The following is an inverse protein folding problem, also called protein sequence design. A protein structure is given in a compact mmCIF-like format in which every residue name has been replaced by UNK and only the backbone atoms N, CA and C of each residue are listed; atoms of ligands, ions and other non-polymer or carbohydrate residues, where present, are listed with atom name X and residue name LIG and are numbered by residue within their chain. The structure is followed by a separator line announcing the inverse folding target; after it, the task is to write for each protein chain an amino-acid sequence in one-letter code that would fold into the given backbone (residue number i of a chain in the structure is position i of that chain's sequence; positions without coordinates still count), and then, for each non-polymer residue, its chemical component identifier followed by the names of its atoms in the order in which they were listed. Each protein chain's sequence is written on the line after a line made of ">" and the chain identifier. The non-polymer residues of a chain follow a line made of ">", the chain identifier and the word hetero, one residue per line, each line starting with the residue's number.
data_IF_334454701062
#
_entry.id   IF_334454701062
#
_cell.length_a   1.000
_cell.length_b   1.000
_cell.length_c   1.000
_cell.angle_alpha   90.00
_cell.angle_beta   90.00
_cell.angle_gamma   90.00
#
_symmetry.space_group_name_H-M   'P 1'
#
loop_
_entity.id
_entity.type
_entity.pdbx_description
1 polymer ?
#
# COMPACT_ATOMS: atom_id res chain seq x y z
N UNK A 1 3.12 -27.06 8.36
CA UNK A 1 2.43 -25.88 8.60
C UNK A 1 2.09 -25.20 8.42
N UNK A 2 3.05 -24.32 7.05
CA UNK A 2 2.64 -22.94 5.85
C UNK A 2 1.67 -23.37 5.18
N UNK A 3 1.61 -24.89 4.87
CA UNK A 3 0.70 -25.24 3.59
C UNK A 3 -0.80 -25.23 3.86
N UNK A 4 -1.26 -25.61 4.99
CA UNK A 4 -2.61 -25.61 5.86
C UNK A 4 -2.96 -24.36 5.74
N UNK A 5 -2.33 -23.12 6.25
CA UNK A 5 -2.95 -21.86 6.39
C UNK A 5 -2.90 -21.11 5.04
N UNK A 6 -1.89 -21.77 4.24
CA UNK A 6 -2.15 -20.75 2.75
C UNK A 6 -3.42 -21.50 2.12
N UNK A 7 -4.16 -22.56 2.36
CA UNK A 7 -4.41 -23.28 1.57
C UNK A 7 -6.72 -23.25 2.11
N UNK A 8 -6.16 -22.97 3.91
CA UNK A 8 -7.64 -21.77 4.34
C UNK A 8 -7.24 -20.92 3.46
N UNK A 9 -6.63 -20.09 3.90
CA UNK A 9 -6.54 -18.15 3.18
C UNK A 9 -7.11 -17.92 1.98
N UNK A 10 -6.65 -19.30 1.10
CA UNK A 10 -6.91 -19.45 -0.42
C UNK A 10 -8.90 -19.90 -0.28
N UNK A 11 -8.87 -21.02 0.38
CA UNK A 11 -10.61 -21.51 0.33
C UNK A 11 -11.50 -20.19 0.61
N UNK A 12 -10.90 -19.32 1.97
CA UNK A 12 -11.86 -18.17 2.56
C UNK A 12 -12.19 -17.31 1.13
N UNK A 13 -10.56 -16.61 -0.03
CA UNK A 13 -10.59 -16.09 -0.91
C UNK A 13 -11.56 -16.24 -2.24
N UNK A 14 -11.74 -17.83 -2.09
CA UNK A 14 -12.53 -18.77 -3.15
C UNK A 14 -14.08 -18.09 -3.03
N UNK A 15 -14.57 -17.78 -1.54
CA UNK A 15 -15.53 -17.80 -1.37
C UNK A 15 -15.81 -16.62 -1.31
N UNK A 16 -14.90 -15.22 -1.48
CA UNK A 16 -15.30 -13.81 -1.71
C UNK A 16 -15.69 -13.96 -3.24
N UNK A 17 -14.84 -14.59 -3.86
CA UNK A 17 -14.37 -14.13 -5.34
C UNK A 17 -15.68 -15.42 -6.14
N UNK A 18 -16.84 -15.67 -5.38
CA UNK A 18 -17.83 -16.27 -6.20
C UNK A 18 -17.31 -17.46 -7.03
N UNK A 19 -16.22 -18.05 -6.10
CA UNK A 19 -15.72 -19.18 -6.83
C UNK A 19 -14.35 -18.51 -8.00
N UNK A 20 -14.25 -17.51 -8.18
CA UNK A 20 -13.16 -17.23 -8.93
C UNK A 20 -12.06 -16.48 -8.41
N UNK A 21 -10.75 -16.79 -9.03
CA UNK A 21 -9.69 -16.35 -8.39
C UNK A 21 -9.62 -14.61 -7.67
N UNK A 22 -9.10 -14.62 -6.40
CA UNK A 22 -9.52 -13.34 -6.62
C UNK A 22 -7.77 -12.48 -5.72
N UNK A 23 -7.25 -13.70 -5.55
CA UNK A 23 -5.78 -13.61 -4.85
C UNK A 23 -4.71 -14.35 -6.55
N UNK A 24 -3.58 -13.26 -6.47
CA UNK A 24 -2.31 -13.79 -7.88
C UNK A 24 -1.60 -14.62 -6.90
N UNK A 25 -1.38 -13.72 -5.10
CA UNK A 25 0.32 -14.61 -4.58
C UNK A 25 -0.10 -14.35 -3.21
N UNK A 26 1.08 -14.96 -2.56
CA UNK A 26 0.94 -14.72 -1.22
C UNK A 26 2.22 -15.01 -0.70
N UNK A 27 2.79 -14.13 0.02
CA UNK A 27 3.40 -13.69 0.43
C UNK A 27 3.61 -13.58 2.30
N UNK A 28 4.83 -14.18 2.95
CA UNK A 28 4.65 -14.34 4.39
C UNK A 28 5.91 -13.22 4.91
N UNK A 29 5.57 -12.08 5.43
CA UNK A 29 6.61 -11.12 5.51
C UNK A 29 6.25 -11.05 7.06
N UNK A 30 6.69 -12.18 7.76
CA UNK A 30 7.55 -11.95 9.43
C UNK A 30 5.78 -12.04 9.95
N UNK A 31 5.46 -11.19 10.81
CA UNK A 31 4.47 -10.99 11.31
C UNK A 31 3.06 -10.70 10.55
N UNK A 32 3.65 -10.57 9.11
CA UNK A 32 2.63 -9.78 8.22
C UNK A 32 1.90 -10.66 6.92
N UNK A 33 0.89 -10.96 6.52
CA UNK A 33 0.84 -11.70 5.44
C UNK A 33 0.17 -10.78 4.04
N UNK A 34 0.86 -10.70 3.34
CA UNK A 34 0.36 -9.63 1.85
C UNK A 34 0.28 -10.50 0.76
N UNK A 35 -1.21 -10.34 0.39
CA UNK A 35 -2.21 -10.84 -0.24
C UNK A 35 -2.21 -10.11 -1.44
N UNK A 36 -1.65 -10.41 -2.68
CA UNK A 36 -1.89 -10.12 -4.30
C UNK A 36 -3.07 -10.30 -5.02
N UNK A 37 -3.44 -8.55 -5.48
CA UNK A 37 -4.67 -9.48 -6.37
C UNK A 37 -4.57 -8.68 -7.56
N UNK A 38 -4.99 -9.06 -8.96
CA UNK A 38 -5.43 -8.03 -9.77
C UNK A 38 -7.16 -7.91 -10.05
N UNK A 39 -7.64 -7.84 -9.00
CA UNK A 39 -8.89 -7.23 -8.62
C UNK A 39 -9.01 -6.70 -7.07
N UNK A 40 -8.41 -5.43 -6.98
CA UNK A 40 -8.25 -4.75 -5.85
C UNK A 40 -9.72 -4.39 -5.24
N UNK A 41 -10.90 -4.02 -6.46
CA UNK A 41 -11.99 -3.73 -6.08
C UNK A 41 -12.90 -4.86 -5.50
N UNK A 42 -12.88 -6.43 -5.45
CA UNK A 42 -13.37 -7.11 -4.82
C UNK A 42 -12.96 -7.32 -2.90
N UNK A 43 -11.55 -6.69 -3.11
CA UNK A 43 -11.14 -5.82 -1.94
C UNK A 43 -11.73 -4.56 -1.11
N UNK A 44 -12.78 -3.96 -2.17
CA UNK A 44 -13.35 -2.84 -1.82
C UNK A 44 -13.91 -2.44 -0.93
N UNK A 45 -14.87 -3.64 0.52
CA UNK A 45 -14.92 -3.35 1.49
C UNK A 45 -13.86 -3.82 2.84
N UNK A 46 -12.56 -3.25 2.05
CA UNK A 46 -11.77 -3.28 2.65
C UNK A 46 -11.09 -3.74 4.29
N UNK A 47 -12.27 -2.89 5.33
CA UNK A 47 -12.48 -3.59 6.56
C UNK A 47 -13.43 -4.26 7.10
N UNK A 48 -13.89 -5.12 6.36
CA UNK A 48 -14.45 -6.16 6.76
C UNK A 48 -14.24 -7.31 6.65
N UNK A 49 -13.56 -7.69 5.46
CA UNK A 49 -12.19 -8.91 4.29
C UNK A 49 -11.19 -8.78 5.41
N UNK A 50 -10.49 -7.28 5.89
CA UNK A 50 -9.53 -7.36 6.40
C UNK A 50 -9.03 -7.72 8.19
N UNK A 51 -10.76 -7.36 8.19
CA UNK A 51 -10.82 -8.16 9.60
C UNK A 51 -11.13 -9.56 9.98
N UNK A 52 -12.23 -10.10 8.96
CA UNK A 52 -12.62 -11.79 8.81
C UNK A 52 -10.92 -12.89 8.34
N UNK A 53 -10.22 -12.09 7.91
CA UNK A 53 -8.50 -12.57 6.98
C UNK A 53 -7.84 -12.50 8.63
N UNK A 54 -7.56 -11.38 9.47
CA UNK A 54 -7.00 -10.96 10.32
C UNK A 54 -7.21 -12.17 11.38
N UNK A 55 -8.85 -11.93 11.80
CA UNK A 55 -9.24 -13.20 13.00
C UNK A 55 -9.48 -14.57 12.54
N UNK A 56 -8.91 -15.00 11.25
CA UNK A 56 -8.59 -16.24 11.51
C UNK A 56 -7.37 -16.65 11.66
N UNK A 57 -6.11 -15.62 10.25
CA UNK A 57 -4.79 -15.92 10.59
C UNK A 57 -4.54 -15.62 11.57
N UNK A 58 -4.87 -14.46 12.54
CA UNK A 58 -3.91 -14.22 14.15
C UNK A 58 -2.54 -13.16 13.47
N UNK A 59 -2.59 -12.98 12.10
CA UNK A 59 -1.49 -11.49 11.94
C UNK A 59 -2.09 -10.68 10.96
N UNK A 60 -1.46 -9.66 10.61
CA UNK A 60 -1.61 -8.64 10.01
C UNK A 60 -1.68 -8.86 8.84
N UNK A 61 -2.89 -8.53 7.80
CA UNK A 61 -3.61 -9.08 6.75
C UNK A 61 -2.73 -7.47 5.86
N UNK A 62 -2.40 -7.25 4.39
CA UNK A 62 -2.11 -6.67 3.92
C UNK A 62 -2.77 -6.83 2.13
N UNK A 63 -3.53 -6.27 1.99
CA UNK A 63 -3.72 -6.18 0.69
C UNK A 63 -3.09 -5.73 -0.44
N UNK A 64 -2.50 -6.38 -1.71
CA UNK A 64 -1.91 -5.18 -2.69
C UNK A 64 -2.82 -5.44 -4.10
N UNK A 65 -1.84 -4.43 -4.55
CA UNK A 65 -2.60 -4.49 -6.23
C UNK A 65 -1.42 -5.83 -6.52
N UNK A 66 -1.30 -6.77 -7.61
CA UNK A 66 -0.58 -7.29 -8.37
C UNK A 66 0.29 -6.33 -8.89
N UNK A 67 1.71 -6.61 -9.43
CA UNK A 67 2.50 -5.74 -10.28
C UNK A 67 2.52 -5.57 -11.71
N UNK A 68 1.11 -6.87 -11.90
CA UNK A 68 0.91 -6.95 -13.45
C UNK A 68 -0.12 -5.36 -13.71
N UNK A 69 -1.08 -5.47 -12.72
CA UNK A 69 -1.94 -3.95 -12.91
C UNK A 69 -1.45 -2.09 -12.33
N UNK A 70 -0.81 -2.89 -11.59
CA UNK A 70 -0.07 -1.54 -11.48
C UNK A 70 0.27 0.07 -12.37
N UNK A 71 -0.12 0.63 -12.12
CA UNK A 71 0.59 2.03 -13.31
C UNK A 71 1.73 2.08 -13.14
N UNK A 72 2.54 2.62 -14.51
CA UNK A 72 3.93 2.60 -14.67
C UNK A 72 4.35 4.07 -14.01
N UNK A 73 5.47 4.20 -13.16
CA UNK A 73 6.33 5.35 -12.52
C UNK A 73 5.47 6.79 -12.95
N UNK A 74 5.73 6.97 -14.24
CA UNK A 74 5.75 8.04 -15.16
C UNK A 74 4.15 8.32 -14.92
N UNK A 75 3.11 7.81 -15.06
CA UNK A 75 1.98 7.78 -14.73
C UNK A 75 1.55 7.95 -13.58
N UNK A 76 2.15 7.41 -12.24
CA UNK A 76 2.22 7.86 -10.99
C UNK A 76 2.76 9.02 -10.24
N UNK A 77 3.74 9.37 -11.07
CA UNK A 77 4.54 10.65 -10.57
C UNK A 77 3.69 11.92 -11.33
N UNK A 78 3.09 11.93 -12.03
CA UNK A 78 1.97 12.65 -13.26
C UNK A 78 0.66 12.85 -12.12
N UNK A 79 0.19 11.90 -11.90
CA UNK A 79 -1.21 11.71 -11.18
C UNK A 79 -0.91 12.38 -9.67
N UNK A 80 0.13 11.65 -8.98
CA UNK A 80 0.47 12.79 -7.78
C UNK A 80 0.45 13.91 -7.63
N UNK A 81 1.55 14.69 -8.75
CA UNK A 81 1.55 15.72 -9.19
C UNK A 81 0.45 16.82 -9.35
N UNK A 82 -0.64 16.36 -9.75
CA UNK A 82 -1.62 16.71 -10.58
C UNK A 82 -2.75 16.97 -9.15
N UNK A 83 -2.89 15.79 -8.13
CA UNK A 83 -3.68 15.52 -7.17
C UNK A 83 -3.07 16.22 -5.72
N UNK A 84 -1.74 16.93 -5.62
CA UNK A 84 -0.91 17.50 -4.81
C UNK A 84 -0.06 18.55 -4.90
N UNK A 85 -0.67 19.00 -6.38
CA UNK A 85 0.06 20.79 -6.87
C UNK A 85 0.00 21.70 -5.46
N UNK A 86 -0.91 21.73 -4.60
CA UNK A 86 -0.57 22.73 -3.47
C UNK A 86 0.23 22.27 -2.38
N UNK A 87 0.91 21.26 -2.40
CA UNK A 87 1.77 20.09 -1.36
C UNK A 87 3.32 20.76 -1.83
N UNK A 88 4.25 20.86 -0.81
CA UNK A 88 5.55 20.23 -1.09
C UNK A 88 5.62 18.76 -0.44
N UNK A 89 6.52 18.17 -1.45
CA UNK A 89 6.28 17.02 -0.85
C UNK A 89 7.83 16.26 -1.49
N UNK A 90 8.27 14.65 -0.94
CA UNK A 90 8.87 13.99 -1.62
C UNK A 90 8.00 12.90 -1.82
N UNK A 91 8.25 12.12 -3.54
CA UNK A 91 7.91 10.78 -3.24
C UNK A 91 8.58 9.60 -3.61
N UNK A 92 8.30 8.99 -3.04
CA UNK A 92 8.84 7.38 -3.13
C UNK A 92 7.88 6.82 -3.89
N UNK A 93 8.61 5.33 -4.80
CA UNK A 93 7.81 4.23 -4.86
C UNK A 93 8.67 3.00 -4.88
N UNK A 94 7.78 2.26 -4.35
CA UNK A 94 8.29 0.72 -3.38
C UNK A 94 8.02 0.03 -4.18
N UNK A 95 8.52 -0.45 -5.25
CA UNK A 95 7.87 -1.66 -6.15
C UNK A 95 7.54 -2.96 -5.81
N UNK A 96 8.49 -3.17 -4.23
CA UNK A 96 8.20 -4.66 -3.63
C UNK A 96 7.24 -4.37 -2.33
N UNK A 97 6.60 -3.45 -1.95
CA UNK A 97 5.43 -3.20 -1.17
C UNK A 97 4.25 -3.03 -2.20
N UNK A 98 4.67 -2.21 -3.26
CA UNK A 98 3.43 -1.60 -4.02
C UNK A 98 3.27 -0.64 -3.39
N UNK A 99 3.45 0.35 -2.80
CA UNK A 99 3.50 1.37 -2.02
C UNK A 99 3.82 2.70 -2.92
N UNK A 100 2.61 3.70 -3.34
CA UNK A 100 3.27 5.35 -3.32
C UNK A 100 3.31 5.83 -2.20
N UNK A 101 4.76 6.36 -1.78
CA UNK A 101 4.90 6.72 -0.39
C UNK A 101 5.15 8.04 -0.98
N UNK A 102 4.46 9.17 -0.13
CA UNK A 102 4.65 10.17 0.06
C UNK A 102 4.41 11.38 1.17
N UNK A 103 5.66 11.92 1.13
CA UNK A 103 6.25 12.45 2.49
C UNK A 103 6.04 14.18 2.37
N UNK A 104 5.08 14.28 3.03
CA UNK A 104 4.36 16.16 3.36
C UNK A 104 5.34 16.80 3.58
N UNK A 105 6.27 17.92 3.18
CA UNK A 105 6.57 18.82 3.81
C UNK A 105 6.06 19.56 4.82
N UNK A 106 6.49 19.78 6.11
CA UNK A 106 5.24 21.02 7.28
C UNK A 106 5.22 22.10 7.10
N UNK A 107 4.48 22.94 6.81
CA UNK A 107 4.80 24.16 6.61
C UNK A 107 4.02 24.92 7.58
N UNK A 108 4.26 25.85 8.18
CA UNK A 108 3.62 26.71 9.43
C UNK A 108 2.03 26.74 9.16
N UNK A 109 1.38 26.72 8.30
CA UNK A 109 0.07 26.49 7.57
C UNK A 109 -0.21 24.75 7.45
N UNK A 110 -1.20 23.74 7.92
CA UNK A 110 -1.41 22.68 7.50
C UNK A 110 -2.73 23.16 6.63
N UNK A 111 -2.18 22.47 5.32
CA UNK A 111 -3.52 22.32 4.64
C UNK A 111 -3.58 20.61 4.78
N UNK A 112 -5.28 20.24 4.59
CA UNK A 112 -5.67 19.32 5.20
C UNK A 112 -5.39 18.49 3.76
N UNK A 113 -5.37 17.29 3.94
CA UNK A 113 -5.58 15.92 2.85
C UNK A 113 -6.79 15.10 3.20
N UNK A 114 -7.22 15.30 1.49
CA UNK A 114 -8.54 14.85 1.60
C UNK A 114 -8.15 12.85 1.38
N UNK A 115 -9.28 12.22 2.30
CA UNK A 115 -8.97 10.85 2.21
C UNK A 115 -9.61 10.39 0.92
N UNK A 116 -10.45 11.08 0.17
CA UNK A 116 -11.30 10.81 -1.21
C UNK A 116 -10.24 11.01 -2.07
N UNK A 117 -8.91 12.25 -2.16
CA UNK A 117 -8.10 12.24 -3.13
C UNK A 117 -7.30 10.94 -2.67
N UNK A 118 -6.65 10.63 -1.66
CA UNK A 118 -6.19 9.07 -1.52
C UNK A 118 -6.58 7.84 -2.30
N UNK A 119 -8.20 7.64 -2.10
CA UNK A 119 -8.89 6.76 -2.15
C UNK A 119 -8.81 6.40 -4.15
N UNK A 120 -8.66 7.94 -5.02
CA UNK A 120 -9.21 8.25 -5.93
C UNK A 120 -7.67 7.54 -6.37
N UNK A 121 -6.49 7.91 -6.36
CA UNK A 121 -4.95 7.46 -6.78
C UNK A 121 -5.36 6.02 -6.48
N UNK A 122 -5.15 5.41 -5.41
CA UNK A 122 -5.30 3.57 -5.19
C UNK A 122 -6.17 3.68 -6.48
N UNK A 123 -7.51 3.85 -6.45
CA UNK A 123 -8.00 3.39 -7.48
C UNK A 123 -7.75 3.37 -9.28
N UNK A 124 -7.47 4.55 -9.51
CA UNK A 124 -6.45 4.79 -11.00
C UNK A 124 -5.28 4.27 -10.97
N UNK A 125 -4.38 4.42 -10.30
CA UNK A 125 -2.99 3.99 -10.61
C UNK A 125 -2.89 2.24 -10.07
N UNK A 126 -4.09 1.47 -9.13
CA UNK A 126 -3.69 0.66 -8.45
C UNK A 126 -2.80 0.48 -7.56
N UNK A 127 -2.29 1.56 -6.92
CA UNK A 127 -1.07 1.63 -5.61
C UNK A 127 -1.58 1.65 -4.48
N UNK A 128 -1.11 0.74 -3.57
CA UNK A 128 -1.31 1.41 -2.17
C UNK A 128 -0.66 3.43 -2.01
N UNK A 129 -1.68 3.91 -1.34
CA UNK A 129 -1.22 5.31 -1.37
C UNK A 129 -0.65 5.72 0.13
N UNK A 130 0.64 5.71 0.65
CA UNK A 130 0.68 5.92 2.18
C UNK A 130 1.24 7.32 2.15
N UNK A 131 0.58 8.21 3.06
CA UNK A 131 0.82 9.83 3.10
C UNK A 131 1.33 9.73 4.34
N UNK A 132 2.66 9.98 4.49
CA UNK A 132 3.12 10.42 5.79
C UNK A 132 3.48 11.96 6.12
N UNK A 133 3.52 12.39 7.11
CA UNK A 133 4.35 14.22 7.62
C UNK A 133 5.73 13.99 7.59
N UNK A 134 6.35 14.84 7.29
CA UNK A 134 7.56 15.43 7.76
C UNK A 134 7.87 15.77 9.23
N UNK A 135 8.40 15.04 10.53
CA UNK A 135 8.61 15.52 11.88
C UNK A 135 8.99 17.00 11.60
N UNK A 136 8.70 17.60 12.37
CA UNK A 136 8.76 19.35 12.54
C UNK A 136 11.04 19.76 12.52
N UNK A 137 10.92 18.49 13.27
CA UNK A 137 12.76 18.68 13.34
C UNK A 137 13.43 17.12 13.13
N UNK A 138 14.02 17.47 12.07
CA UNK A 138 14.94 16.19 11.16
C UNK A 138 16.08 15.48 12.32
N UNK A 139 15.98 14.38 12.25
CA UNK A 139 17.22 13.85 13.10
C UNK A 139 18.05 13.34 12.48
N UNK A 140 19.01 13.47 12.53
CA UNK A 140 20.35 13.06 12.04
C UNK A 140 20.58 11.30 11.78
N UNK A 141 19.86 10.75 13.01
CA UNK A 141 20.10 9.71 13.05
C UNK A 141 19.00 8.76 12.17
N UNK A 142 18.03 9.57 11.82
CA UNK A 142 16.73 8.33 11.40
C UNK A 142 16.81 8.85 9.99
N UNK A 143 17.30 9.83 9.44
CA UNK A 143 18.23 9.93 8.28
C UNK A 143 18.74 8.94 7.64
N UNK A 144 20.20 8.45 8.49
CA UNK A 144 21.02 7.67 8.03
C UNK A 144 20.09 6.39 8.09
N UNK A 145 19.72 6.18 8.95
CA UNK A 145 18.76 4.64 8.81
C UNK A 145 17.60 4.61 7.81
N UNK A 146 17.02 5.86 7.40
CA UNK A 146 16.77 5.68 6.10
C UNK A 146 17.55 5.31 4.95
N UNK A 147 18.32 5.61 4.83
CA UNK A 147 19.48 6.09 3.77
C UNK A 147 20.08 4.12 4.03
N UNK A 148 20.40 4.02 5.27
CA UNK A 148 20.70 2.45 5.05
C UNK A 148 20.02 1.40 4.43
N UNK A 149 18.66 1.81 5.11
CA UNK A 149 17.70 0.67 4.77
C UNK A 149 16.81 0.70 3.21
N UNK A 150 16.80 1.88 2.59
CA UNK A 150 16.16 2.47 1.60
C UNK A 150 17.44 2.42 0.53
N UNK A 151 18.64 3.17 0.95
CA UNK A 151 19.84 2.89 -0.55
C UNK A 151 19.74 4.34 -0.47
N UNK A 152 21.57 4.97 -0.58
CA UNK A 152 21.78 6.14 -0.60
C UNK A 152 21.34 5.94 -2.33
N UNK A 153 20.30 6.51 -3.15
CA UNK A 153 20.47 6.57 -5.10
C UNK A 153 19.62 5.77 -5.48
N UNK A 154 18.09 6.73 -5.41
CA UNK A 154 17.25 6.80 -7.35
C UNK A 154 16.51 8.02 -7.26
#
# INVERSE_FOLDING_TARGET
>A
MFSALRDEIFRYLATIGNGQRVATKLDFEGPRIAIYTDRPEVFAERNRIARELVNLIKKRVIVRPDPSIRAPREEVERAVAEAFSGHQYSLRIDEELGEVVLTIKTRDVVVPIDESVISELERRLNWVVVVNREPPMTSTTVEKVRKYIYGAGS
#
